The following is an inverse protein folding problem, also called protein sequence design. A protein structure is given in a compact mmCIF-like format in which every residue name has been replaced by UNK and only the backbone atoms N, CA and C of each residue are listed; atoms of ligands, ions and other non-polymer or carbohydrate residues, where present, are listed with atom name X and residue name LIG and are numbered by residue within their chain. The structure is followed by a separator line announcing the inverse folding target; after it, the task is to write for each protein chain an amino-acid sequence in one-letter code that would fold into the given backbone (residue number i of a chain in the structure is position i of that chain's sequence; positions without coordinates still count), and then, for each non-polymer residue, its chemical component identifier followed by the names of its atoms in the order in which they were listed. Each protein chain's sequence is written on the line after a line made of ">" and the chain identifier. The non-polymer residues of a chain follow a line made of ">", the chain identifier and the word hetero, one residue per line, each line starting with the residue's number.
data_IF_083965270296
#
_entry.id   IF_083965270296
#
_cell.length_a   1.000
_cell.length_b   1.000
_cell.length_c   1.000
_cell.angle_alpha   90.00
_cell.angle_beta   90.00
_cell.angle_gamma   90.00
#
_symmetry.space_group_name_H-M   'P 1'
#
loop_
_entity.id
_entity.type
_entity.pdbx_description
1 polymer ?
#
# COMPACT_ATOMS: atom_id res chain seq x y z
N UNK A 1 -2.71 -15.60 -4.99
CA UNK A 1 -3.68 -15.20 -4.80
C UNK A 1 -4.87 -14.58 -5.44
N UNK A 2 -6.21 -15.27 -5.43
CA UNK A 2 -7.45 -14.47 -6.46
C UNK A 2 -7.66 -12.76 -5.76
N UNK A 3 -8.75 -12.35 -6.57
CA UNK A 3 -8.74 -11.20 -6.47
C UNK A 3 -9.63 -10.49 -4.88
N UNK A 4 -10.05 -11.68 -4.46
CA UNK A 4 -10.42 -11.58 -3.04
C UNK A 4 -9.71 -11.55 -1.80
N UNK A 5 -8.99 -12.37 -2.14
CA UNK A 5 -7.85 -12.51 -1.25
C UNK A 5 -7.15 -11.10 -1.14
N UNK A 6 -6.56 -11.15 -2.47
CA UNK A 6 -5.89 -9.46 -2.75
C UNK A 6 -6.71 -8.70 -2.00
N UNK A 7 -7.74 -8.06 -2.16
CA UNK A 7 -8.80 -7.47 -1.08
C UNK A 7 -8.84 -7.01 -0.13
N UNK A 8 -8.45 -8.48 0.85
CA UNK A 8 -8.76 -8.69 1.76
C UNK A 8 -6.78 -8.34 2.62
N UNK A 9 -6.23 -8.72 2.19
CA UNK A 9 -5.02 -8.28 2.78
C UNK A 9 -4.61 -6.69 2.19
N UNK A 10 -5.11 -6.01 0.79
CA UNK A 10 -5.24 -4.61 0.88
C UNK A 10 -6.24 -3.64 2.07
N UNK A 11 -6.94 -4.55 2.67
CA UNK A 11 -7.76 -4.01 3.19
C UNK A 11 -6.87 -3.94 4.92
N UNK A 12 -6.30 -4.95 4.83
CA UNK A 12 -5.90 -5.34 6.55
C UNK A 12 -4.37 -4.26 6.32
N UNK A 13 -3.72 -4.01 4.97
CA UNK A 13 -2.43 -3.02 4.92
C UNK A 13 -3.50 -1.44 5.45
N UNK A 14 -4.50 -1.30 4.38
CA UNK A 14 -4.88 0.26 5.20
C UNK A 14 -5.62 0.05 6.42
N UNK A 15 -5.98 -0.87 7.35
CA UNK A 15 -5.76 -0.78 8.51
C UNK A 15 -4.69 -1.05 9.47
N UNK A 16 -4.07 -1.19 8.91
CA UNK A 16 -2.34 -1.05 9.62
C UNK A 16 -2.02 0.05 9.24
N UNK A 17 -2.04 1.00 8.38
CA UNK A 17 -1.49 2.54 8.02
C UNK A 17 -1.79 3.43 9.28
N UNK A 18 -2.23 3.72 10.25
CA UNK A 18 -2.10 4.47 11.72
C UNK A 18 -0.79 4.14 12.10
N UNK A 19 -1.03 3.01 12.21
CA UNK A 19 0.04 1.73 13.60
C UNK A 19 1.43 1.92 12.64
N UNK A 20 1.67 1.51 11.50
CA UNK A 20 2.56 1.84 10.70
C UNK A 20 3.25 3.30 10.57
N UNK A 21 2.82 4.19 10.53
CA UNK A 21 3.03 5.92 10.70
C UNK A 21 3.56 5.80 12.11
N UNK A 22 2.67 5.49 13.38
CA UNK A 22 3.13 6.06 14.76
C UNK A 22 4.26 4.75 14.99
N UNK A 23 4.39 4.05 14.43
CA UNK A 23 5.58 3.05 14.66
C UNK A 23 7.02 3.96 13.36
N UNK A 24 6.53 4.45 12.73
CA UNK A 24 7.69 4.43 11.81
C UNK A 24 8.48 6.46 12.22
N UNK A 25 9.87 6.21 12.57
CA UNK A 25 10.61 7.36 12.59
C UNK A 25 10.21 8.71 12.18
N UNK A 26 10.26 8.33 10.60
CA UNK A 26 9.91 9.44 9.72
C UNK A 26 9.54 8.91 8.33
N UNK A 27 8.75 10.00 7.33
CA UNK A 27 7.94 9.73 6.29
C UNK A 27 8.79 8.72 5.13
N UNK A 28 10.22 8.67 5.28
CA UNK A 28 10.53 7.98 4.49
C UNK A 28 10.76 6.00 4.57
N UNK A 29 10.90 6.25 6.42
CA UNK A 29 10.46 4.35 6.88
C UNK A 29 9.26 4.21 6.97
N UNK A 30 8.19 5.18 6.98
CA UNK A 30 6.92 4.95 6.54
C UNK A 30 6.51 4.55 5.53
N UNK A 31 7.33 5.33 4.13
CA UNK A 31 7.18 4.58 2.95
C UNK A 31 7.88 3.25 2.59
N UNK A 32 9.01 2.71 3.17
CA UNK A 32 9.78 1.94 2.75
C UNK A 32 8.55 0.64 3.24
N UNK A 33 8.22 0.88 4.52
CA UNK A 33 7.37 -0.11 5.21
C UNK A 33 6.19 -0.70 4.43
N UNK A 34 5.35 0.67 3.96
CA UNK A 34 4.13 0.53 3.41
C UNK A 34 4.62 0.15 1.64
N UNK A 35 5.51 0.40 0.92
CA UNK A 35 5.85 -0.15 -0.22
C UNK A 35 6.43 -1.53 -0.22
N UNK A 36 6.95 -1.69 0.93
CA UNK A 36 7.30 -3.25 1.25
C UNK A 36 6.05 -3.99 1.16
N UNK A 37 5.24 -3.63 2.05
CA UNK A 37 3.97 -4.73 2.15
C UNK A 37 2.82 -4.28 0.82
N UNK A 38 3.15 -3.33 0.31
CA UNK A 38 2.38 -3.25 -1.10
C UNK A 38 3.12 -4.49 -2.28
N UNK A 39 4.35 -4.72 -1.87
CA UNK A 39 5.14 -5.23 -3.05
C UNK A 39 5.07 -6.88 -2.38
N UNK A 40 5.11 -6.95 -1.36
CA UNK A 40 4.57 -8.63 -1.09
C UNK A 40 2.96 -8.39 -1.51
N UNK A 41 2.19 -8.11 -1.39
CA UNK A 41 1.35 -8.58 -1.59
C UNK A 41 0.88 -9.03 -3.10
N UNK A 42 1.51 -7.98 -3.87
CA UNK A 42 1.50 -7.41 -5.31
C UNK A 42 2.21 -8.73 -6.15
N UNK A 43 3.15 -9.12 -5.59
CA UNK A 43 4.35 -10.53 -5.75
C UNK A 43 3.43 -11.93 -5.66
N UNK A 44 2.09 -11.62 -4.64
CA UNK A 44 1.63 -12.97 -4.55
C UNK A 44 0.47 -12.97 -5.63
N UNK A 45 0.01 -11.87 -6.64
CA UNK A 45 -0.90 -11.62 -7.57
C UNK A 45 -0.77 -13.01 -9.14
N UNK A 46 -1.74 -13.85 -9.37
CA UNK A 46 -1.56 -14.67 -10.42
C UNK A 46 -1.68 -13.94 -11.70
N UNK A 47 -2.66 -12.53 -11.99
CA UNK A 47 -2.21 -11.73 -12.87
C UNK A 47 -1.26 -10.54 -13.33
N UNK A 48 -1.09 -9.96 -14.20
CA UNK A 48 -0.69 -8.97 -14.77
C UNK A 48 -1.74 -7.53 -13.77
N UNK A 49 -3.01 -8.26 -14.24
CA UNK A 49 -4.02 -7.45 -14.24
C UNK A 49 -4.14 -7.29 -12.68
N UNK A 50 -4.11 -8.43 -12.37
CA UNK A 50 -4.28 -8.23 -10.44
C UNK A 50 -3.10 -8.13 -9.41
N UNK A 51 -2.01 -7.84 -10.28
CA UNK A 51 -0.84 -6.84 -9.46
C UNK A 51 -1.18 -5.69 -10.34
N UNK A 52 -2.19 -5.10 -11.14
CA UNK A 52 -2.09 -3.63 -11.38
C UNK A 52 -3.30 -3.01 -10.42
N UNK A 53 -4.17 -3.79 -10.36
CA UNK A 53 -5.06 -3.91 -8.76
C UNK A 53 -4.91 -3.52 -7.73
N UNK A 54 -3.59 -3.94 -7.81
CA UNK A 54 -2.84 -3.95 -5.83
C UNK A 54 -2.30 -2.89 -6.41
N UNK A 55 -1.35 -2.14 -7.00
CA UNK A 55 -0.91 -0.65 -6.95
C UNK A 55 -2.07 0.37 -6.85
N UNK A 56 -2.72 0.51 -7.68
CA UNK A 56 -3.77 1.16 -7.48
C UNK A 56 -4.55 1.52 -6.19
N UNK A 57 -4.72 0.05 -5.48
CA UNK A 57 -5.31 0.05 -4.38
C UNK A 57 -4.68 0.35 -3.35
N UNK A 58 -3.23 0.61 -3.71
CA UNK A 58 -2.45 1.21 -2.66
C UNK A 58 -1.72 2.32 -2.55
N UNK A 59 -2.33 2.89 -3.38
CA UNK A 59 -2.03 4.73 -3.81
C UNK A 59 -3.43 5.26 -3.30
N UNK A 60 -4.77 4.41 -3.76
CA UNK A 60 -6.15 4.71 -3.26
C UNK A 60 -5.86 4.95 -1.67
N UNK A 61 -5.09 3.84 -0.82
CA UNK A 61 -5.15 3.52 0.79
C UNK A 61 -4.62 4.96 1.24
N UNK A 62 -3.03 5.37 0.28
CA UNK A 62 -2.23 6.66 0.83
C UNK A 62 -3.00 7.80 0.65
N UNK A 63 -4.07 7.71 -0.19
CA UNK A 63 -4.49 9.02 -0.35
C UNK A 63 -5.59 9.42 0.63
N UNK A 64 -6.31 8.23 0.70
CA UNK A 64 -7.08 8.32 2.15
C UNK A 64 -6.79 8.72 3.51
N UNK A 65 -5.42 8.08 3.71
CA UNK A 65 -4.77 8.87 4.95
C UNK A 65 -4.09 9.78 4.59
N UNK A 66 -4.33 10.99 3.77
CA UNK A 66 -3.60 12.08 3.10
C UNK A 66 -2.15 11.62 3.07
N UNK A 67 -1.80 10.80 2.63
CA UNK A 67 -0.28 10.61 2.54
C UNK A 67 0.26 10.54 0.96
N UNK A 68 -0.71 11.38 0.00
CA UNK A 68 -0.35 11.16 -1.38
C UNK A 68 0.85 11.86 -1.46
N UNK A 69 1.96 11.47 -2.49
CA UNK A 69 3.52 11.82 -2.97
C UNK A 69 3.34 13.14 -3.06
N UNK A 70 3.35 14.26 -2.45
CA UNK A 70 3.32 15.44 -2.45
C UNK A 70 5.02 15.98 -2.66
N UNK A 71 5.62 15.07 -3.68
CA UNK A 71 6.67 15.85 -4.07
C UNK A 71 6.57 16.03 -5.73
N UNK A 72 5.48 16.26 -5.88
CA UNK A 72 4.93 16.26 -7.12
C UNK A 72 5.51 18.22 -7.66
N UNK A 73 5.90 19.28 -6.92
CA UNK A 73 5.99 20.19 -7.44
C UNK A 73 7.76 20.73 -6.39
N UNK A 74 8.46 20.56 -7.23
CA UNK A 74 10.18 21.33 -7.51
C UNK A 74 10.15 21.01 -9.41
#
# INVERSE_FOLDING_TARGET
>A
MDRAELRLHLERLDAAVPTLRASSPDRRHFWQAFASMASAIESKAMSNEDAQFVGRRAEEILSWHGLENIDEHI
#
